data_IF_452847442403
#
_entry.id   IF_452847442403
#
_cell.length_a   1.000
_cell.length_b   1.000
_cell.length_c   1.000
_cell.angle_alpha   90.00
_cell.angle_beta   90.00
_cell.angle_gamma   90.00
#
_symmetry.space_group_name_H-M   'P 1'
#
loop_
_entity.id
_entity.type
_entity.pdbx_description
1 polymer ?
#
# COMPACT_ATOMS: atom_id res chain seq x y z
N UNK A 1 3.33 -22.43 5.17
CA UNK A 1 3.62 -21.17 4.50
C UNK A 1 2.67 -20.16 3.83
N UNK A 2 3.07 -19.44 3.50
CA UNK A 2 1.90 -18.34 3.21
C UNK A 2 2.31 -18.18 1.52
N UNK A 3 1.61 -18.26 0.80
CA UNK A 3 1.67 -18.17 -1.20
C UNK A 3 2.45 -16.94 -1.03
N UNK A 4 2.78 -16.93 -2.39
CA UNK A 4 3.88 -15.44 -2.57
C UNK A 4 4.70 -14.90 -1.85
N UNK A 5 4.90 -14.96 -0.55
CA UNK A 5 5.72 -14.91 0.14
C UNK A 5 7.16 -15.65 0.62
N UNK A 6 8.68 -15.10 -0.01
CA UNK A 6 9.70 -15.97 0.70
C UNK A 6 9.94 -15.31 1.87
N UNK A 7 9.63 -15.94 3.12
CA UNK A 7 9.35 -15.23 4.81
C UNK A 7 10.99 -15.23 5.03
N UNK A 8 11.89 -16.12 4.95
CA UNK A 8 12.93 -15.80 5.47
C UNK A 8 13.74 -14.44 5.03
N UNK A 9 13.88 -14.19 3.05
CA UNK A 9 14.17 -12.98 2.91
C UNK A 9 13.77 -11.78 2.29
N UNK A 10 12.27 -12.12 2.71
CA UNK A 10 11.51 -10.94 2.79
C UNK A 10 11.37 -10.00 4.19
N UNK A 11 11.82 -11.17 5.59
CA UNK A 11 11.75 -10.92 6.90
C UNK A 11 13.59 -9.90 6.81
N UNK A 12 14.41 -10.22 6.33
CA UNK A 12 15.50 -9.75 6.31
C UNK A 12 15.79 -8.51 5.49
N UNK A 13 14.98 -8.13 4.45
CA UNK A 13 14.82 -6.86 3.52
C UNK A 13 13.86 -6.09 4.91
N UNK A 14 12.97 -6.77 5.38
CA UNK A 14 12.46 -5.65 6.25
C UNK A 14 13.15 -5.31 7.42
N UNK A 15 13.48 -6.00 7.80
CA UNK A 15 14.90 -5.33 8.75
C UNK A 15 15.78 -4.57 8.22
N UNK A 16 15.99 -4.68 6.99
CA UNK A 16 17.02 -3.60 6.23
C UNK A 16 16.36 -2.14 6.25
N UNK A 17 14.81 -1.70 5.80
CA UNK A 17 13.81 -0.93 5.09
C UNK A 17 13.24 0.07 5.92
N UNK A 18 13.01 -0.91 7.29
CA UNK A 18 12.21 -0.25 8.10
C UNK A 18 12.58 -0.45 9.72
N UNK A 19 12.92 0.76 10.12
CA UNK A 19 13.53 0.79 11.38
C UNK A 19 13.11 0.23 12.71
N UNK A 20 13.75 -0.28 12.90
CA UNK A 20 12.81 -1.07 14.27
C UNK A 20 12.20 -2.30 14.28
N UNK A 21 12.03 -2.49 12.92
CA UNK A 21 11.30 -3.69 12.73
C UNK A 21 11.83 -4.86 13.69
N UNK A 22 10.89 -5.64 14.61
CA UNK A 22 11.67 -6.86 15.75
C UNK A 22 11.15 -8.28 14.79
N UNK A 23 11.67 -9.41 14.51
CA UNK A 23 11.28 -10.60 14.21
C UNK A 23 10.86 -11.14 15.24
N UNK A 24 10.25 -12.46 15.06
CA UNK A 24 9.86 -12.85 13.63
C UNK A 24 8.63 -11.91 13.12
N UNK A 25 8.25 -12.09 11.90
CA UNK A 25 7.28 -11.68 11.14
C UNK A 25 6.33 -12.57 10.86
N UNK A 26 5.21 -12.61 11.49
CA UNK A 26 3.75 -12.87 10.56
C UNK A 26 3.52 -12.45 9.27
N UNK A 27 2.92 -13.19 8.48
CA UNK A 27 2.20 -12.37 7.52
C UNK A 27 0.94 -13.25 7.04
N UNK A 28 0.22 -12.37 6.30
CA UNK A 28 -1.73 -12.60 6.50
C UNK A 28 -1.64 -12.24 5.25
N UNK A 29 -2.16 -12.61 3.93
CA UNK A 29 -2.82 -12.07 3.07
C UNK A 29 -4.03 -11.31 3.34
N UNK A 30 -3.95 -9.82 2.86
CA UNK A 30 -5.55 -9.16 3.13
C UNK A 30 -6.30 -9.59 2.23
N UNK A 31 -7.54 -10.37 1.89
CA UNK A 31 -8.50 -10.57 0.78
C UNK A 31 -8.70 -9.26 0.83
N UNK A 32 -9.16 -8.74 -0.96
CA UNK A 32 -10.06 -8.35 -1.33
C UNK A 32 -9.99 -7.07 -2.37
N UNK A 33 -8.63 -7.26 -3.44
CA UNK A 33 -8.40 -6.93 -4.44
C UNK A 33 -8.06 -8.15 -5.67
N UNK A 34 -8.42 -7.81 -6.59
CA UNK A 34 -8.35 -9.03 -7.90
C UNK A 34 -7.55 -8.28 -8.64
N UNK A 35 -6.01 -7.56 -8.33
CA UNK A 35 -5.34 -6.94 -9.11
C UNK A 35 -3.87 -7.53 -8.76
N UNK A 36 -3.69 -6.64 -7.04
CA UNK A 36 -2.21 -7.44 -6.37
C UNK A 36 -2.36 -7.41 -5.25
N UNK A 37 -1.85 -8.25 -5.08
CA UNK A 37 -1.84 -9.33 -3.26
C UNK A 37 -1.09 -8.45 -2.68
N UNK A 38 -1.70 -8.14 -1.41
CA UNK A 38 -1.63 -6.82 -0.26
C UNK A 38 -1.28 -7.83 0.88
N UNK A 39 -0.33 -7.84 1.74
CA UNK A 39 -0.19 -8.82 2.81
C UNK A 39 0.08 -7.99 4.01
N UNK A 40 -0.21 -8.10 5.28
CA UNK A 40 0.20 -7.44 6.34
C UNK A 40 1.47 -8.18 6.77
N UNK A 41 2.48 -7.44 7.29
CA UNK A 41 3.52 -8.12 7.85
C UNK A 41 3.39 -7.53 9.33
N UNK A 42 3.57 -8.63 10.52
CA UNK A 42 3.05 -8.05 11.87
C UNK A 42 4.67 -8.77 12.12
N UNK A 43 4.97 -7.74 13.27
CA UNK A 43 6.14 -8.11 13.80
C UNK A 43 6.17 -8.26 15.26
N UNK A 44 6.94 -9.10 15.75
CA UNK A 44 6.60 -9.20 17.43
C UNK A 44 6.79 -8.53 18.51
N UNK A 45 6.70 -6.93 18.20
CA UNK A 45 6.76 -5.70 19.02
C UNK A 45 4.72 -5.82 18.73
N UNK A 46 4.24 -6.13 18.13
CA UNK A 46 2.64 -5.75 17.37
C UNK A 46 2.94 -5.00 15.93
N UNK A 47 3.39 -4.00 15.85
CA UNK A 47 4.15 -3.06 14.70
C UNK A 47 3.47 -3.62 13.02
N UNK A 48 2.69 -3.31 12.63
CA UNK A 48 2.14 -3.48 11.21
C UNK A 48 2.64 -2.68 10.39
N UNK A 49 3.38 -3.57 8.74
CA UNK A 49 3.45 -2.72 7.71
C UNK A 49 2.79 -3.66 6.30
N UNK A 50 2.60 -3.08 5.32
CA UNK A 50 2.09 -3.28 4.18
C UNK A 50 2.40 -4.03 3.02
N UNK A 51 2.87 -4.87 2.80
CA UNK A 51 3.71 -5.38 1.29
C UNK A 51 2.32 -5.47 0.56
N UNK A 52 2.63 -5.06 -0.58
CA UNK A 52 2.09 -5.00 -1.80
C UNK A 52 2.85 -5.90 -3.18
N UNK A 53 2.56 -6.75 -3.52
CA UNK A 53 3.25 -7.59 -4.92
C UNK A 53 2.13 -7.79 -6.17
N UNK A 54 2.42 -8.15 -7.10
CA UNK A 54 1.95 -8.62 -8.24
C UNK A 54 1.34 -10.05 -7.97
N UNK A 55 0.01 -10.43 -8.81
CA UNK A 55 -0.46 -11.57 -8.60
C UNK A 55 0.62 -12.77 -8.75
N UNK A 56 0.18 -14.12 -8.26
CA UNK A 56 0.95 -15.44 -8.21
C UNK A 56 1.01 -15.78 -10.17
N UNK A 57 2.16 -16.15 -10.69
CA UNK A 57 1.62 -16.41 -12.26
C UNK A 57 2.29 -16.19 -13.33
N UNK A 58 2.33 -15.84 -14.42
CA UNK A 58 2.67 -15.38 -15.37
C UNK A 58 1.73 -14.25 -15.62
N UNK A 59 2.17 -13.00 -15.55
CA UNK A 59 1.75 -11.99 -15.67
C UNK A 59 1.51 -10.65 -16.47
N UNK A 60 0.48 -10.00 -16.89
CA UNK A 60 1.16 -8.94 -17.84
C UNK A 60 1.80 -7.52 -17.13
N UNK A 61 3.14 -7.63 -17.54
CA UNK A 61 4.16 -6.83 -16.31
C UNK A 61 3.75 -5.11 -16.66
N UNK A 62 3.30 -4.99 -17.54
CA UNK A 62 2.49 -3.42 -17.44
C UNK A 62 1.76 -3.03 -16.63
N UNK A 63 0.43 -3.80 -16.48
CA UNK A 63 -0.73 -3.94 -15.47
C UNK A 63 -0.52 -4.10 -13.75
N UNK A 64 0.95 -4.81 -13.82
CA UNK A 64 1.54 -4.81 -12.43
C UNK A 64 2.94 -4.30 -11.93
N UNK A 65 2.81 -2.69 -12.53
CA UNK A 65 4.24 -2.34 -12.30
C UNK A 65 4.45 -1.49 -10.46
N UNK A 66 4.89 -2.60 -9.71
CA UNK A 66 5.06 -1.86 -8.64
C UNK A 66 5.91 -1.01 -8.07
N UNK A 67 6.77 -0.63 -9.02
CA UNK A 67 7.75 0.23 -9.17
C UNK A 67 6.71 2.05 -9.61
N UNK A 68 5.49 1.64 -10.45
CA UNK A 68 4.75 2.60 -10.77
C UNK A 68 3.93 3.21 -9.65
N UNK A 69 3.37 2.10 -8.83
CA UNK A 69 2.96 2.28 -7.81
C UNK A 69 3.72 3.17 -6.82
N UNK A 70 4.81 2.59 -6.22
CA UNK A 70 5.04 3.05 -5.42
C UNK A 70 5.88 4.53 -5.24
N UNK A 71 6.49 4.90 -6.70
CA UNK A 71 6.59 5.79 -7.11
C UNK A 71 5.24 6.78 -7.20
N UNK A 72 4.33 6.43 -7.27
CA UNK A 72 2.85 7.54 -7.07
C UNK A 72 2.93 7.84 -5.65
N UNK A 73 2.40 6.65 -4.88
CA UNK A 73 1.95 6.78 -3.51
C UNK A 73 3.46 7.43 -2.81
N UNK A 74 4.93 7.54 -3.02
CA UNK A 74 5.64 7.92 -2.74
C UNK A 74 5.73 9.53 -2.45
N UNK A 75 5.44 10.27 -4.24
CA UNK A 75 5.35 11.13 -4.62
C UNK A 75 4.32 12.34 -3.94
N UNK A 76 3.10 11.26 -3.91
CA UNK A 76 2.13 12.24 -2.96
C UNK A 76 1.82 12.08 -1.45
N UNK A 77 2.90 11.01 -0.90
CA UNK A 77 2.92 11.69 0.47
C UNK A 77 3.79 12.70 0.79
N UNK A 78 4.22 13.61 0.14
CA UNK A 78 4.90 14.73 0.24
C UNK A 78 3.91 16.23 -0.09
N UNK A 79 2.54 15.91 -0.14
CA UNK A 79 1.19 16.53 -0.93
C UNK A 79 0.06 16.29 -0.07
N UNK A 80 -0.90 17.56 0.29
CA UNK A 80 -2.09 17.07 0.87
C UNK A 80 -2.86 15.89 1.04
N UNK A 81 -2.59 15.10 -0.29
CA UNK A 81 -3.44 14.14 -0.02
C UNK A 81 -2.81 12.98 0.41
N UNK A 82 -3.88 12.41 1.20
CA UNK A 82 -3.56 11.18 2.15
C UNK A 82 -3.38 9.80 1.88
N UNK A 83 -1.91 9.48 1.72
CA UNK A 83 -1.59 8.05 1.50
C UNK A 83 -0.52 7.79 2.95
N UNK A 84 -0.53 6.37 2.44
CA UNK A 84 0.31 6.15 3.66
C UNK A 84 1.63 6.24 3.58
N UNK A 85 2.74 5.87 3.67
CA UNK A 85 4.31 6.28 4.23
C UNK A 85 4.80 4.85 3.74
N UNK A 86 5.59 5.19 2.52
CA UNK A 86 6.39 4.07 1.46
C UNK A 86 7.60 4.01 2.56
N UNK A 87 7.69 2.63 2.78
CA UNK A 87 9.29 2.39 3.53
C UNK A 87 10.01 1.71 2.06
N UNK A 88 10.00 1.19 1.28
CA UNK A 88 10.92 1.00 0.24
C UNK A 88 10.20 0.03 -0.83
N UNK A 89 10.71 0.07 -2.27
CA UNK A 89 10.54 -0.78 -3.23
C UNK A 89 11.84 -1.68 -3.43
N UNK A 90 10.98 -2.98 -3.28
CA UNK A 90 12.32 -4.15 -3.78
C UNK A 90 12.06 -4.47 -5.52
N UNK A 91 12.91 -4.51 -6.08
CA UNK A 91 12.84 -5.21 -7.30
C UNK A 91 13.44 -6.46 -7.67
N UNK A 92 14.75 -6.74 -6.96
CA UNK A 92 15.29 -8.11 -7.25
C UNK A 92 14.53 -9.39 -6.39
N UNK A 93 14.10 -9.78 -7.82
CA UNK A 93 12.78 -10.84 -7.75
C UNK A 93 13.60 -12.37 -6.99
N UNK A 94 14.51 -12.70 -6.79
CA UNK A 94 15.16 -13.19 -5.77
C UNK A 94 15.35 -13.00 -4.29
N UNK A 95 14.87 -11.97 -3.90
CA UNK A 95 13.94 -11.96 -2.16
C UNK A 95 12.71 -12.28 -2.37
N UNK A 96 11.86 -12.22 -3.59
CA UNK A 96 10.25 -12.43 -3.11
C UNK A 96 9.81 -12.99 -4.66
N UNK A 97 10.21 -13.56 -5.21
CA UNK A 97 10.09 -13.96 -6.46
C UNK A 97 9.20 -13.33 -7.70
N UNK A 98 8.83 -11.94 -7.16
CA UNK A 98 8.22 -10.42 -7.47
C UNK A 98 8.76 -9.51 -7.21
N UNK A 99 8.86 -8.39 -7.73
CA UNK A 99 8.71 -6.77 -7.07
C UNK A 99 7.65 -6.68 -6.09
N UNK A 100 8.19 -6.47 -5.35
CA UNK A 100 7.09 -5.68 -4.09
C UNK A 100 7.47 -4.62 -3.53
N UNK A 101 6.67 -3.87 -3.38
CA UNK A 101 7.11 -2.37 -2.06
C UNK A 101 6.22 -2.86 -0.88
N UNK A 102 6.62 -1.53 0.42
CA UNK A 102 6.24 -1.73 1.80
C UNK A 102 5.43 -0.37 1.94
N UNK A 103 4.44 -0.39 2.63
CA UNK A 103 4.05 0.83 3.31
C UNK A 103 3.76 0.61 4.40
N UNK A 104 3.27 2.15 5.57
CA UNK A 104 2.41 1.62 6.33
C UNK A 104 1.45 1.07 6.64
N UNK A 105 0.93 0.25 7.46
CA UNK A 105 -0.51 -0.06 8.09
C UNK A 105 -1.30 1.18 8.40
N UNK A 106 -2.53 1.22 7.84
CA UNK A 106 -3.30 2.71 8.22
C UNK A 106 -4.58 1.92 8.59
N UNK A 107 -4.90 1.45 9.96
CA UNK A 107 -6.03 1.28 10.38
C UNK A 107 -7.07 2.31 10.03
N UNK A 108 -7.87 1.76 9.82
CA UNK A 108 -9.35 2.59 10.01
C UNK A 108 -10.71 1.58 8.60
N UNK A 109 -11.62 2.22 8.71
CA UNK A 109 -13.20 1.25 7.98
C UNK A 109 -12.64 1.81 6.36
N UNK A 110 -12.80 0.79 6.07
CA UNK A 110 -12.81 0.86 4.41
C UNK A 110 -14.35 0.60 4.21
N UNK A 111 -14.98 1.98 3.78
CA UNK A 111 -16.18 2.18 3.23
C UNK A 111 -16.19 1.69 2.02
N UNK A 112 -16.53 0.59 1.40
CA UNK A 112 -16.16 -0.09 0.28
C UNK A 112 -17.67 -0.91 -0.55
N UNK A 113 -18.71 -0.66 0.70
CA UNK A 113 -20.09 -0.77 0.36
C UNK A 113 -21.31 -0.02 0.74
N UNK A 114 -22.32 0.34 0.32
CA UNK A 114 -23.74 1.20 0.43
C UNK A 114 -24.31 0.85 1.99
N UNK A 115 -23.61 -0.85 2.32
CA UNK A 115 -23.90 -1.34 3.41
C UNK A 115 -23.68 -0.85 5.12
N UNK A 116 -21.64 -0.99 4.79
CA UNK A 116 -21.28 -0.20 5.60
C UNK A 116 -21.45 0.84 5.98
N UNK A 117 -21.73 1.97 5.07
CA UNK A 117 -21.68 3.31 4.46
C UNK A 117 -23.01 3.46 5.42
N UNK A 118 -23.68 2.74 5.69
CA UNK A 118 -25.08 2.74 6.43
C UNK A 118 -25.34 2.49 8.07
N UNK A 119 -24.10 1.92 8.23
CA UNK A 119 -23.54 1.92 9.72
C UNK A 119 -23.25 2.90 10.24
N UNK A 120 -22.63 4.35 9.72
CA UNK A 120 -22.13 5.33 9.96
C UNK A 120 -23.19 6.14 10.27
N UNK A 121 -23.40 7.19 11.46
CA UNK A 121 -24.00 8.29 12.08
C UNK A 121 -24.33 8.47 10.78
N UNK A 122 -26.20 9.23 11.18
CA UNK A 122 -26.20 10.09 9.57
C UNK A 122 -25.59 11.02 9.48
N UNK A 123 -25.57 12.30 10.51
CA UNK A 123 -24.70 13.40 10.51
C UNK A 123 -23.73 13.34 9.75
N UNK A 124 -22.43 12.27 10.20
CA UNK A 124 -21.48 12.00 9.84
C UNK A 124 -20.96 11.47 8.21
N UNK A 125 -22.23 11.42 7.56
CA UNK A 125 -22.30 10.57 6.24
C UNK A 125 -21.93 12.23 5.52
N UNK A 126 -23.13 13.21 5.89
CA UNK A 126 -22.26 14.04 4.57
C UNK A 126 -20.81 14.94 4.53
N UNK A 127 -20.38 14.68 5.91
CA UNK A 127 -19.14 15.16 5.72
C UNK A 127 -17.97 14.56 5.56
N UNK A 128 -18.30 13.37 6.00
CA UNK A 128 -17.55 12.20 5.23
C UNK A 128 -16.81 12.36 3.62
N UNK A 129 -18.35 12.33 3.33
CA UNK A 129 -19.11 12.43 1.49
C UNK A 129 -18.08 13.89 0.98
N UNK A 130 -18.09 15.02 1.14
CA UNK A 130 -17.66 15.71 1.23
C UNK A 130 -15.99 15.74 1.68
N UNK A 131 -15.13 15.60 2.21
CA UNK A 131 -13.75 14.74 2.87
C UNK A 131 -13.44 14.47 1.44
N UNK A 132 -14.39 13.17 1.24
CA UNK A 132 -13.69 12.59 -0.32
C UNK A 132 -13.31 13.62 -1.49
N UNK A 133 -14.16 14.52 -1.84
CA UNK A 133 -14.62 15.15 -2.72
C UNK A 133 -13.19 16.45 -2.15
N UNK A 134 -13.32 17.12 -1.17
CA UNK A 134 -11.82 17.89 -0.72
C UNK A 134 -10.49 16.92 -1.21
N UNK A 135 -10.57 15.94 -0.86
CA UNK A 135 -9.14 14.76 -1.56
C UNK A 135 -8.68 14.45 -2.85
N UNK A 136 -10.08 14.42 -3.89
CA UNK A 136 -9.85 14.40 -4.77
C UNK A 136 -9.99 15.76 -5.80
N UNK A 137 -10.49 17.32 -5.06
CA UNK A 137 -9.92 18.26 -5.20
C UNK A 137 -8.14 18.40 -5.27
N UNK A 138 -8.13 17.95 -3.98
CA UNK A 138 -6.53 18.32 -3.71
C UNK A 138 -5.90 17.50 -4.51
N UNK A 139 -6.15 15.93 -4.71
CA UNK A 139 -5.45 15.34 -5.88
C UNK A 139 -5.37 15.79 -7.60
N UNK A 140 -6.13 16.73 -7.46
CA UNK A 140 -6.68 16.69 -8.78
C UNK A 140 -5.72 18.40 -9.09
N UNK A 141 -5.51 18.89 -8.30
CA UNK A 141 -5.01 20.74 -8.18
C UNK A 141 -3.38 20.26 -7.79
N UNK A 142 -3.11 19.43 -7.75
CA UNK A 142 -1.32 18.97 -7.86
C UNK A 142 -0.63 19.16 -8.94
N UNK A 143 0.53 20.37 -8.71
CA UNK A 143 1.45 19.81 -10.02
C UNK A 143 1.98 19.18 -9.39
N UNK A 144 1.73 18.05 -10.98
CA UNK A 144 2.45 16.61 -11.21
C UNK A 144 3.87 16.96 -11.24
N UNK A 145 4.57 18.13 -11.69
CA UNK A 145 5.97 18.19 -12.36
C UNK A 145 6.69 18.75 -10.55
N UNK A 146 6.15 19.25 -9.93
CA UNK A 146 6.63 19.39 -8.86
C UNK A 146 6.32 18.26 -7.15
N UNK A 147 5.82 17.67 -7.64
CA UNK A 147 5.78 16.32 -6.48
C UNK A 147 6.60 15.08 -7.99
N UNK A 148 7.11 15.67 -8.45
CA UNK A 148 8.24 14.43 -9.29
C UNK A 148 7.32 13.06 -10.27
N UNK A 149 6.09 13.60 -11.02
CA UNK A 149 5.49 12.77 -11.33
C UNK A 149 5.21 13.02 -13.00
N UNK A 150 6.01 13.79 -13.25
CA UNK A 150 5.21 14.60 -15.16
C UNK A 150 5.93 13.63 -15.90
N UNK A 151 6.53 12.54 -15.64
CA UNK A 151 6.74 11.69 -16.75
C UNK A 151 5.76 9.85 -16.61
N UNK A 152 4.65 10.45 -16.24
CA UNK A 152 3.64 9.72 -15.63
C UNK A 152 2.41 9.36 -17.08
N UNK A 153 3.15 9.05 -18.27
CA UNK A 153 2.33 8.93 -19.49
C UNK A 153 3.28 8.04 -20.43
#
# INVERSE_FOLDING_TARGET
MIEGINAASVTAWLIEQVPHVAPPIEFTLLAGGHSNLTYSCQDASGRVVVLRRPPLGHVLESAHDMGREHKIISALGKSPVPVPKTWGLCRETEVNDAPFFVMDYVAGDVLHNSGIGAELPTPDRRDLGLHVVDILCNLHNLDIEAVGLGDLG
#
